data_IF_724527493895
#
_entry.id   IF_724527493895
#
_cell.length_a   1.000
_cell.length_b   1.000
_cell.length_c   1.000
_cell.angle_alpha   90.00
_cell.angle_beta   90.00
_cell.angle_gamma   90.00
#
_symmetry.space_group_name_H-M   'P 1'
#
loop_
_entity.id
_entity.type
_entity.pdbx_description
1 polymer ?
#
# COMPACT_ATOMS: atom_id res chain seq x y z
N UNK A 1 -44.08 4.79 38.34
CA UNK A 1 -44.32 4.87 36.55
C UNK A 1 -43.14 5.85 36.32
N UNK A 2 -42.17 5.74 35.55
CA UNK A 2 -42.09 4.78 34.85
C UNK A 2 -40.60 3.55 35.20
N UNK A 3 -40.58 2.46 35.56
CA UNK A 3 -39.82 1.56 35.87
C UNK A 3 -39.11 1.03 34.04
N UNK A 4 -38.26 1.26 34.12
CA UNK A 4 -37.25 1.51 32.75
C UNK A 4 -36.34 -0.40 33.22
N UNK A 5 -36.84 -1.15 32.95
CA UNK A 5 -36.49 -2.64 33.16
C UNK A 5 -35.41 -3.15 31.76
N UNK A 6 -34.58 -2.95 32.19
CA UNK A 6 -33.22 -3.38 32.19
C UNK A 6 -32.88 -4.62 32.34
N UNK A 7 -33.76 -5.74 32.14
CA UNK A 7 -33.44 -7.11 31.96
C UNK A 7 -33.22 -7.52 30.60
N UNK A 8 -32.05 -8.02 29.87
CA UNK A 8 -32.40 -8.47 28.35
C UNK A 8 -30.64 -8.99 28.19
N UNK A 9 -29.48 -8.93 29.45
CA UNK A 9 -28.75 -9.10 29.01
C UNK A 9 -27.70 -10.74 29.35
N UNK A 10 -28.80 -11.38 29.72
CA UNK A 10 -28.73 -13.03 30.48
C UNK A 10 -28.83 -14.04 29.59
N UNK A 11 -29.46 -13.85 28.28
CA UNK A 11 -29.92 -15.01 27.37
C UNK A 11 -28.09 -15.47 26.38
N UNK A 12 -27.43 -15.19 26.50
CA UNK A 12 -26.08 -14.79 25.23
C UNK A 12 -25.09 -16.22 25.93
N UNK A 13 -25.34 -16.79 27.29
CA UNK A 13 -23.95 -17.54 27.74
C UNK A 13 -24.27 -19.15 27.86
N UNK A 14 -25.10 -19.33 26.83
CA UNK A 14 -25.39 -20.87 26.59
C UNK A 14 -24.79 -21.44 25.25
N UNK A 15 -23.74 -20.32 24.43
CA UNK A 15 -23.63 -20.52 22.62
C UNK A 15 -22.19 -21.38 23.06
N UNK A 16 -22.33 -22.79 23.59
CA UNK A 16 -21.21 -23.65 22.67
C UNK A 16 -19.41 -23.46 23.71
N UNK A 17 -19.73 -25.13 24.74
CA UNK A 17 -18.62 -25.66 25.00
C UNK A 17 -17.62 -25.91 23.35
N UNK A 18 -17.41 -24.41 22.72
CA UNK A 18 -16.89 -24.64 21.59
C UNK A 18 -14.84 -24.79 21.72
N UNK A 19 -14.77 -26.04 21.41
CA UNK A 19 -13.00 -26.80 21.47
C UNK A 19 -12.33 -25.77 21.40
N UNK A 20 -11.35 -26.29 22.34
CA UNK A 20 -10.60 -24.79 23.03
C UNK A 20 -9.43 -24.20 21.89
N UNK A 21 -9.33 -25.15 21.05
CA UNK A 21 -8.76 -24.46 19.84
C UNK A 21 -9.39 -23.07 19.38
N UNK A 22 -11.02 -22.61 19.71
CA UNK A 22 -11.56 -21.50 19.18
C UNK A 22 -11.18 -20.42 19.82
N UNK A 23 -10.63 -20.70 20.79
CA UNK A 23 -10.22 -19.59 21.92
C UNK A 23 -8.83 -18.44 21.35
N UNK A 24 -8.37 -19.48 20.75
CA UNK A 24 -6.81 -18.65 20.07
C UNK A 24 -7.44 -17.26 19.28
N UNK A 25 -6.33 -16.51 19.24
CA UNK A 25 -6.31 -15.26 18.65
C UNK A 25 -6.29 -15.30 17.13
N UNK A 26 -7.12 -16.53 16.14
CA UNK A 26 -7.13 -16.28 15.20
C UNK A 26 -6.89 -15.19 13.99
N UNK A 27 -8.16 -14.58 14.09
CA UNK A 27 -8.02 -13.36 13.78
C UNK A 27 -6.90 -12.45 14.15
N UNK A 28 -6.14 -12.24 14.70
CA UNK A 28 -4.96 -11.41 14.73
C UNK A 28 -3.32 -11.63 14.21
N UNK A 29 -3.58 -13.16 14.41
CA UNK A 29 -2.69 -13.83 13.40
C UNK A 29 -3.01 -13.68 12.13
N UNK A 30 -3.73 -13.87 11.39
CA UNK A 30 -4.53 -13.73 10.20
C UNK A 30 -4.45 -12.10 9.50
N UNK A 31 -4.69 -11.29 10.15
CA UNK A 31 -4.53 -9.62 10.34
C UNK A 31 -2.88 -9.62 10.24
N UNK A 32 -2.14 -9.62 11.15
CA UNK A 32 -0.68 -9.64 11.12
C UNK A 32 0.29 -10.15 9.92
N UNK A 33 0.30 -11.45 9.54
CA UNK A 33 0.53 -12.30 8.40
C UNK A 33 -0.35 -12.09 7.15
N UNK A 34 -1.19 -12.02 6.88
CA UNK A 34 -1.86 -12.02 5.79
C UNK A 34 -2.62 -10.14 5.26
N UNK A 35 -2.82 -9.63 5.78
CA UNK A 35 -3.64 -8.17 5.83
C UNK A 35 -2.68 -7.15 5.61
N UNK A 36 -1.37 -7.35 6.84
CA UNK A 36 -0.57 -6.57 6.66
C UNK A 36 0.68 -6.52 6.17
N UNK A 37 0.71 -7.49 4.99
CA UNK A 37 1.82 -7.60 3.89
C UNK A 37 2.08 -6.76 3.10
N UNK A 38 1.36 -6.24 2.55
CA UNK A 38 1.81 -5.11 1.66
C UNK A 38 2.04 -4.00 2.94
N UNK A 39 2.08 -3.51 4.30
CA UNK A 39 2.49 -2.67 4.95
C UNK A 39 3.82 -3.39 5.15
N UNK A 40 4.49 -4.31 5.26
CA UNK A 40 5.58 -4.85 5.58
C UNK A 40 6.45 -5.02 3.97
N UNK A 41 5.71 -5.33 2.95
CA UNK A 41 6.34 -5.29 1.33
C UNK A 41 6.87 -3.95 1.32
N UNK A 42 5.97 -2.88 1.86
CA UNK A 42 6.61 -1.02 1.28
C UNK A 42 7.12 -0.75 2.43
N UNK A 43 7.62 -1.42 3.33
CA UNK A 43 8.85 -0.77 4.70
C UNK A 43 10.04 -1.32 4.47
N UNK A 44 10.06 -2.92 3.43
CA UNK A 44 10.79 -3.49 2.97
C UNK A 44 11.82 -2.53 1.56
N UNK A 45 10.60 -2.57 0.62
CA UNK A 45 10.73 -1.80 -0.60
C UNK A 45 11.44 -0.49 -0.24
N UNK A 46 11.06 0.02 0.74
CA UNK A 46 11.56 1.86 0.97
C UNK A 46 12.65 1.74 1.58
N UNK A 47 13.18 0.55 2.55
CA UNK A 47 14.52 0.58 3.23
C UNK A 47 15.18 -0.02 2.15
N UNK A 48 15.22 -0.84 1.22
CA UNK A 48 16.15 -1.47 0.10
C UNK A 48 15.83 -0.12 -1.03
N UNK A 49 15.35 0.58 -1.68
CA UNK A 49 15.28 1.85 -2.07
C UNK A 49 16.73 3.17 -1.61
N UNK A 50 16.47 3.39 -0.26
CA UNK A 50 16.69 4.46 0.15
C UNK A 50 18.41 4.01 0.33
N UNK A 51 18.36 2.88 0.99
CA UNK A 51 19.80 1.72 0.97
C UNK A 51 20.57 1.94 -0.29
N UNK A 52 19.97 1.72 -1.87
CA UNK A 52 20.14 1.60 -2.71
C UNK A 52 20.78 2.58 -3.54
N UNK A 53 20.10 4.02 -2.91
CA UNK A 53 19.88 5.46 -3.61
C UNK A 53 21.99 6.07 -2.83
N UNK A 54 21.45 5.55 -1.45
CA UNK A 54 22.84 6.04 -0.57
C UNK A 54 24.06 5.34 -1.31
N UNK A 55 24.40 3.93 -1.22
CA UNK A 55 24.99 3.27 -1.64
C UNK A 55 25.71 3.71 -2.83
N UNK A 56 24.71 3.38 -3.97
CA UNK A 56 25.56 3.98 -5.34
C UNK A 56 25.77 5.16 -5.41
N UNK A 57 24.99 6.23 -5.04
CA UNK A 57 25.64 7.80 -4.60
C UNK A 57 26.86 7.75 -4.12
N UNK A 58 27.21 7.08 -2.89
CA UNK A 58 28.97 7.09 -2.18
C UNK A 58 29.28 6.11 -3.25
N UNK A 59 29.32 5.45 -3.80
CA UNK A 59 29.95 3.96 -4.22
C UNK A 59 30.58 4.45 -5.89
N UNK A 60 29.88 5.64 -6.42
CA UNK A 60 30.06 6.09 -7.98
C UNK A 60 29.97 4.28 -8.60
N UNK A 61 30.85 4.39 -9.16
CA UNK A 61 31.42 3.50 -10.29
C UNK A 61 32.06 2.49 -9.43
N UNK A 62 32.21 1.87 -8.46
CA UNK A 62 33.30 1.35 -7.49
C UNK A 62 32.22 0.09 -7.21
N UNK A 63 32.08 -1.07 -7.73
CA UNK A 63 31.14 -1.88 -7.02
C UNK A 63 31.83 -3.19 -5.96
N UNK A 64 32.83 -2.80 -5.66
CA UNK A 64 33.68 -4.30 -5.12
C UNK A 64 33.28 -4.33 -4.10
N UNK A 65 32.83 -3.19 -3.19
CA UNK A 65 32.60 -2.93 -2.02
C UNK A 65 30.98 -2.84 -1.06
N UNK A 66 30.31 -3.66 -1.78
CA UNK A 66 29.23 -3.11 -1.61
C UNK A 66 28.48 -3.91 -0.20
N UNK A 67 29.14 -5.13 0.32
CA UNK A 67 28.05 -5.54 1.61
C UNK A 67 28.63 -4.52 2.42
N UNK A 68 29.94 -4.11 2.81
CA UNK A 68 30.39 -3.34 3.94
C UNK A 68 29.44 -2.37 3.96
N UNK A 69 29.58 -1.80 3.04
CA UNK A 69 29.27 -0.42 3.15
C UNK A 69 27.36 -0.23 3.36
N UNK A 70 26.97 -1.60 2.66
CA UNK A 70 25.50 -1.93 2.60
C UNK A 70 24.92 -1.87 4.22
N UNK A 71 26.08 -2.33 5.04
CA UNK A 71 25.84 -2.89 6.78
C UNK A 71 26.28 -0.83 7.20
N UNK A 72 27.11 -0.56 7.00
CA UNK A 72 27.08 0.97 7.28
C UNK A 72 26.18 1.60 7.26
N UNK A 73 25.73 1.98 6.11
CA UNK A 73 24.42 2.99 5.87
C UNK A 73 23.04 2.68 7.12
N UNK A 74 22.96 1.52 6.24
CA UNK A 74 21.96 0.70 7.33
C UNK A 74 21.80 0.86 8.84
N UNK A 75 23.20 0.69 9.15
CA UNK A 75 22.99 1.06 10.84
C UNK A 75 23.31 2.71 11.10
N UNK A 76 23.97 3.60 10.00
CA UNK A 76 24.00 4.60 10.06
C UNK A 76 22.56 5.52 9.88
N UNK A 77 21.58 4.88 8.94
CA UNK A 77 20.18 5.39 8.90
C UNK A 77 19.16 4.92 10.19
N UNK A 78 19.23 3.70 10.32
CA UNK A 78 18.17 3.09 11.56
C UNK A 78 19.15 3.73 12.73
N UNK A 79 19.81 3.62 13.61
CA UNK A 79 20.15 3.94 14.31
C UNK A 79 20.89 5.14 14.69
N UNK A 80 20.74 5.89 13.49
CA UNK A 80 21.94 7.48 13.89
C UNK A 80 23.29 7.27 14.13
N UNK A 81 23.90 6.55 14.09
CA UNK A 81 25.59 5.83 14.52
C UNK A 81 25.48 4.82 14.03
N UNK A 82 26.95 4.73 14.10
CA UNK A 82 27.89 3.94 13.67
C UNK A 82 28.72 3.36 14.05
N UNK A 83 29.50 2.35 14.79
CA UNK A 83 30.71 2.15 15.41
C UNK A 83 31.49 2.13 14.67
N UNK A 84 31.64 1.46 13.12
CA UNK A 84 32.91 1.52 12.30
C UNK A 84 32.79 3.22 11.85
N UNK A 85 34.11 3.59 12.28
CA UNK A 85 34.74 4.93 11.97
C UNK A 85 35.70 4.21 10.39
N UNK A 86 36.19 3.42 10.55
CA UNK A 86 37.26 2.86 9.12
C UNK A 86 36.56 1.54 8.80
N UNK A 87 37.03 1.36 7.71
CA UNK A 87 37.09 0.09 7.03
C UNK A 87 38.24 -0.31 6.74
N UNK A 88 38.77 -1.33 7.26
CA UNK A 88 40.17 -1.44 6.30
C UNK A 88 40.04 -2.42 5.37
N UNK A 89 40.43 -2.26 4.44
CA UNK A 89 40.17 -3.12 3.21
C UNK A 89 41.38 -4.01 3.37
N UNK A 90 41.61 -4.99 3.68
CA UNK A 90 42.80 -5.95 3.69
C UNK A 90 43.28 -6.65 2.25
N UNK A 91 42.70 -6.51 1.15
CA UNK A 91 42.70 -7.07 0.14
C UNK A 91 42.73 -6.03 -1.37
N UNK A 92 42.74 -4.76 -1.04
CA UNK A 92 42.73 -3.84 -2.38
C UNK A 92 44.65 -2.70 -2.54
N UNK A 93 45.24 -3.61 -3.08
CA UNK A 93 46.25 -2.92 -3.40
C UNK A 93 46.70 -2.18 -4.42
N UNK A 94 45.22 -1.76 -5.00
CA UNK A 94 45.33 -0.87 -5.84
C UNK A 94 45.00 1.13 -4.98
N UNK A 95 45.82 1.65 -4.58
CA UNK A 95 46.08 2.82 -4.75
C UNK A 95 45.17 3.90 -5.81
N UNK A 96 44.23 4.05 -5.04
CA UNK A 96 43.44 5.32 -5.90
C UNK A 96 43.74 6.30 -5.84
N UNK A 97 44.58 7.34 -6.34
CA UNK A 97 44.52 8.68 -6.15
C UNK A 97 43.31 9.60 -6.41
N UNK A 98 42.59 10.11 -5.47
CA UNK A 98 41.41 11.10 -5.58
C UNK A 98 42.79 12.06 -5.98
N UNK A 99 41.64 12.92 -6.90
CA UNK A 99 42.42 13.90 -7.73
C UNK A 99 41.71 15.32 -6.68
N UNK A 100 43.27 15.94 -6.29
CA UNK A 100 43.52 16.79 -5.61
C UNK A 100 43.02 17.74 -5.39
N UNK A 101 42.05 18.42 -6.06
CA UNK A 101 40.85 19.51 -6.49
C UNK A 101 39.72 19.23 -5.54
N UNK A 102 39.24 18.47 -5.24
CA UNK A 102 38.15 17.71 -4.36
C UNK A 102 38.50 17.67 -2.96
N UNK A 103 39.63 18.98 -2.42
CA UNK A 103 39.23 18.93 -0.59
C UNK A 103 38.56 19.62 -0.06
N UNK A 104 37.43 20.02 -0.41
CA UNK A 104 36.35 20.85 0.66
C UNK A 104 35.20 20.24 0.84
N UNK A 105 34.93 18.87 0.07
CA UNK A 105 33.41 18.67 -0.07
C UNK A 105 33.62 17.00 1.27
N UNK A 106 32.59 16.88 2.16
CA UNK A 106 32.51 15.74 2.99
C UNK A 106 32.20 14.43 2.32
N UNK A 107 33.52 14.09 1.49
CA UNK A 107 32.81 13.34 0.61
C UNK A 107 34.10 12.16 1.30
N UNK A 108 33.82 10.75 0.90
CA UNK A 108 33.99 9.70 1.33
C UNK A 108 35.37 9.71 0.95
N UNK A 109 37.13 9.70 1.42
CA UNK A 109 38.48 9.78 0.91
C UNK A 109 38.60 8.40 1.32
N UNK A 110 39.29 8.36 0.26
CA UNK A 110 40.40 6.85 -0.25
C UNK A 110 41.53 7.40 -0.42
N UNK A 111 42.29 6.50 1.24
CA UNK A 111 44.08 6.81 1.50
C UNK A 111 44.20 5.37 1.24
N UNK A 112 44.82 4.79 -0.11
CA UNK A 112 45.55 3.32 -0.34
C UNK A 112 44.42 2.04 0.26
N UNK A 113 44.45 2.56 1.12
CA UNK A 113 43.58 1.13 1.87
C UNK A 113 42.54 1.40 2.34
N UNK A 114 42.74 2.88 3.34
CA UNK A 114 41.29 2.93 3.99
C UNK A 114 40.30 4.04 3.52
N UNK A 115 38.87 3.59 3.50
CA UNK A 115 37.97 4.42 3.25
C UNK A 115 37.23 5.29 4.89
N UNK A 116 38.17 6.49 4.79
CA UNK A 116 37.68 7.28 5.47
C UNK A 116 35.88 7.24 5.42
N UNK A 117 35.00 6.98 5.82
CA UNK A 117 33.36 7.61 5.92
C UNK A 117 33.05 8.96 6.37
N UNK A 118 32.71 9.49 6.16
CA UNK A 118 31.92 10.83 7.25
C UNK A 118 31.75 10.27 8.38
N UNK A 119 31.96 11.89 9.50
CA UNK A 119 32.48 11.44 10.83
C UNK A 119 30.63 10.74 11.22
N UNK A 120 31.27 9.48 12.27
CA UNK A 120 30.16 9.33 13.19
C UNK A 120 29.18 10.09 13.65
N UNK A 121 29.11 11.30 13.78
CA UNK A 121 27.63 12.00 14.29
C UNK A 121 27.19 12.87 12.97
N UNK A 122 25.97 13.26 13.06
CA UNK A 122 24.98 13.68 12.35
C UNK A 122 25.38 14.72 12.02
N UNK A 123 25.77 15.09 10.75
CA UNK A 123 26.68 16.39 10.03
C UNK A 123 25.15 17.11 9.14
N UNK A 124 24.94 17.73 9.29
CA UNK A 124 23.68 18.70 8.60
C UNK A 124 23.01 18.09 7.54
N UNK A 125 24.33 17.91 6.60
CA UNK A 125 23.12 17.64 5.12
C UNK A 125 22.62 16.27 5.44
N UNK A 126 22.64 15.26 6.36
CA UNK A 126 22.01 14.25 6.66
C UNK A 126 20.97 13.92 7.41
N UNK A 127 20.87 15.28 8.08
CA UNK A 127 19.11 15.00 8.64
C UNK A 127 18.18 15.25 7.87
N UNK A 128 17.65 15.25 6.68
CA UNK A 128 16.33 15.24 5.79
C UNK A 128 16.76 13.54 5.43
N UNK A 129 17.94 12.70 5.05
CA UNK A 129 17.83 11.74 5.26
C UNK A 129 17.29 10.85 6.05
N UNK A 130 17.76 10.87 7.71
CA UNK A 130 17.34 10.29 8.08
C UNK A 130 15.93 10.68 8.84
N UNK A 131 15.63 11.75 8.87
CA UNK A 131 13.80 12.30 8.76
C UNK A 131 13.07 11.33 7.74
N UNK A 132 13.98 10.96 6.53
CA UNK A 132 12.92 10.46 5.57
C UNK A 132 12.91 8.98 5.65
N UNK A 133 14.05 8.71 6.24
CA UNK A 133 14.33 7.01 6.34
C UNK A 133 13.11 6.46 7.31
N UNK A 134 12.92 7.22 8.15
CA UNK A 134 11.85 7.06 9.54
C UNK A 134 10.17 7.13 9.28
N UNK A 135 10.06 8.18 8.06
CA UNK A 135 8.79 8.55 8.02
C UNK A 135 7.94 7.91 7.28
N UNK A 136 8.28 6.83 6.45
CA UNK A 136 7.37 5.86 5.96
C UNK A 136 7.89 4.34 7.22
N UNK A 137 8.62 4.24 8.01
CA UNK A 137 8.38 3.14 9.08
C UNK A 137 7.17 3.55 10.17
N UNK A 138 7.25 4.56 10.35
CA UNK A 138 6.60 5.83 11.41
C UNK A 138 5.00 5.71 11.31
N UNK A 139 4.49 5.24 9.86
CA UNK A 139 3.46 5.51 9.79
C UNK A 139 2.80 4.48 9.32
N UNK A 140 3.61 3.24 8.69
CA UNK A 140 3.31 1.91 8.95
C UNK A 140 3.26 0.81 10.32
N UNK A 141 4.15 1.62 11.56
CA UNK A 141 3.90 1.66 12.60
C UNK A 141 2.37 2.35 13.49
N UNK A 142 2.20 3.26 12.94
CA UNK A 142 0.59 4.14 13.25
C UNK A 142 -0.20 2.87 12.92
N UNK A 143 -0.08 2.50 11.63
CA UNK A 143 -0.66 1.61 10.94
C UNK A 143 -1.49 0.45 11.56
N UNK A 144 -0.31 -0.57 11.69
CA UNK A 144 -0.11 -1.81 12.40
C UNK A 144 -0.75 -1.47 14.03
N UNK A 145 -0.53 -0.37 15.01
CA UNK A 145 -1.04 -0.21 16.00
C UNK A 145 -2.50 0.08 16.13
N UNK A 146 -3.00 1.05 14.70
CA UNK A 146 -4.43 1.25 14.88
C UNK A 146 -4.78 0.05 14.97
N UNK A 147 -4.50 -1.14 13.51
CA UNK A 147 -5.30 -2.37 13.40
C UNK A 147 -5.71 -3.37 14.70
N UNK A 148 -4.04 -2.93 15.41
CA UNK A 148 -4.07 -3.98 16.84
C UNK A 148 -5.10 -3.58 17.59
N UNK A 149 -5.45 -1.98 18.26
CA UNK A 149 -5.87 -1.64 19.06
C UNK A 149 -6.99 -1.43 18.41
N UNK A 150 -7.97 -1.45 17.52
CA UNK A 150 -9.13 -1.43 16.91
C UNK A 150 -9.74 -3.11 16.83
N UNK A 151 -8.69 -3.83 16.64
CA UNK A 151 -9.30 -5.36 16.52
C UNK A 151 -9.57 -5.71 18.13
N UNK A 152 -8.24 -5.39 18.90
CA UNK A 152 -8.88 -5.12 20.79
C UNK A 152 -9.98 -4.66 20.95
N UNK A 153 -10.49 -3.74 20.98
CA UNK A 153 -11.86 -2.57 20.93
C UNK A 153 -12.98 -3.27 20.45
N UNK A 154 -13.13 -4.08 19.24
CA UNK A 154 -14.27 -4.63 18.64
C UNK A 154 -13.92 -6.14 19.59
N UNK A 155 -13.51 -6.52 20.28
CA UNK A 155 -13.18 -8.11 20.03
C UNK A 155 -13.21 -8.96 19.36
N UNK A 156 -12.74 -9.03 18.25
CA UNK A 156 -12.86 -9.88 17.29
C UNK A 156 -11.41 -10.91 17.55
N UNK A 157 -11.83 -11.90 17.64
CA UNK A 157 -10.88 -13.32 17.75
C UNK A 157 -10.70 -14.20 17.07
N UNK A 158 -11.72 -14.30 16.47
CA UNK A 158 -12.07 -15.39 15.26
C UNK A 158 -11.98 -14.94 14.37
N UNK A 159 -11.46 -15.89 13.00
CA UNK A 159 -10.96 -15.52 11.51
C UNK A 159 -12.21 -16.18 10.93
N UNK A 160 -13.12 -16.41 11.27
CA UNK A 160 -14.17 -17.25 10.87
C UNK A 160 -15.72 -16.41 10.84
N UNK A 161 -15.39 -15.60 11.57
CA UNK A 161 -16.37 -13.98 12.20
C UNK A 161 -16.79 -13.21 11.23
N UNK A 162 -17.84 -13.35 10.93
CA UNK A 162 -18.31 -12.14 10.01
C UNK A 162 -18.00 -10.05 10.54
N UNK A 163 -17.94 -10.45 12.17
CA UNK A 163 -17.21 -9.12 12.84
C UNK A 163 -16.00 -8.94 12.26
N UNK A 164 -14.55 -9.63 11.84
CA UNK A 164 -13.46 -9.77 11.25
C UNK A 164 -13.75 -9.61 10.21
N UNK A 165 -14.70 -9.69 8.99
CA UNK A 165 -14.50 -9.96 7.72
C UNK A 165 -15.26 -7.95 7.36
N UNK A 166 -16.19 -7.62 8.57
CA UNK A 166 -16.43 -6.11 8.22
C UNK A 166 -15.62 -5.63 8.60
N UNK A 167 -14.82 -5.85 9.74
CA UNK A 167 -13.93 -5.12 10.72
C UNK A 167 -12.75 -4.73 9.23
N UNK A 168 -12.34 -5.22 8.74
CA UNK A 168 -11.44 -5.39 7.28
C UNK A 168 -11.82 -4.69 6.16
N UNK A 169 -13.12 -4.25 6.17
CA UNK A 169 -13.79 -3.26 5.40
C UNK A 169 -13.96 -1.60 5.92
N UNK A 170 -13.89 -1.60 6.98
CA UNK A 170 -14.52 -0.71 7.80
C UNK A 170 -13.00 0.19 7.90
N UNK A 171 -11.85 -0.57 8.26
CA UNK A 171 -10.55 0.36 8.89
C UNK A 171 -10.27 1.27 7.48
N UNK A 172 -10.13 0.91 6.31
CA UNK A 172 -10.00 1.04 5.30
C UNK A 172 -10.69 2.35 5.25
N UNK A 173 -11.74 2.91 5.87
CA UNK A 173 -12.56 4.06 5.66
C UNK A 173 -12.17 4.79 6.90
N UNK A 174 -11.71 4.18 7.75
CA UNK A 174 -11.21 5.38 8.70
C UNK A 174 -10.74 6.48 8.46
N UNK A 175 -10.07 7.57 8.80
CA UNK A 175 -9.50 8.63 8.64
C UNK A 175 -8.19 8.45 9.52
N UNK A 176 -7.92 7.86 10.10
CA UNK A 176 -6.52 6.98 10.85
C UNK A 176 -5.98 6.29 9.98
N UNK A 177 -6.37 5.89 9.34
CA UNK A 177 -5.93 4.90 8.23
C UNK A 177 -5.21 5.54 7.08
N UNK A 178 -6.29 6.67 6.86
CA UNK A 178 -5.46 7.45 5.66
C UNK A 178 -4.45 8.49 5.47
N UNK A 179 -4.63 8.81 6.94
CA UNK A 179 -3.16 9.72 7.40
C UNK A 179 -2.57 8.49 7.85
N UNK A 180 -2.45 7.33 8.14
CA UNK A 180 -1.06 6.75 8.02
C UNK A 180 -0.70 6.47 6.97
N UNK A 181 -1.47 6.13 5.96
CA UNK A 181 -1.20 5.67 4.26
C UNK A 181 -0.73 6.84 3.98
N UNK A 182 -1.23 8.46 4.00
CA UNK A 182 -0.64 9.52 3.45
C UNK A 182 0.83 9.40 4.06
N UNK A 183 1.15 9.52 5.29
CA UNK A 183 2.40 10.46 5.66
C UNK A 183 3.62 8.57 5.22
N UNK A 184 3.00 7.77 4.67
CA UNK A 184 3.77 6.69 4.15
C UNK A 184 4.27 7.13 2.02
N UNK A 185 3.07 7.54 1.65
CA UNK A 185 3.39 8.23 0.56
C UNK A 185 3.79 9.23 0.12
N UNK A 186 3.42 10.40 1.59
CA UNK A 186 4.65 11.75 1.42
C UNK A 186 6.26 11.27 1.49
N UNK A 187 6.63 10.27 2.26
CA UNK A 187 7.75 9.67 2.71
C UNK A 187 8.64 8.95 0.96
N UNK A 188 7.48 8.68 0.23
CA UNK A 188 7.86 8.27 -1.15
C UNK A 188 7.96 9.48 -2.12
N UNK A 189 6.75 10.29 -1.83
CA UNK A 189 7.22 11.53 -2.38
C UNK A 189 8.60 12.62 -2.27
N UNK A 190 8.54 12.64 -0.78
CA UNK A 190 9.58 13.40 -0.62
C UNK A 190 11.01 12.95 -1.18
N UNK A 191 10.95 11.61 -1.23
CA UNK A 191 12.92 11.06 -1.59
C UNK A 191 13.28 11.68 -3.20
N UNK A 192 12.64 11.46 -3.80
CA UNK A 192 13.19 12.52 -5.51
C UNK A 192 13.39 13.83 -4.99
N UNK A 193 12.83 14.65 -4.29
CA UNK A 193 13.45 16.22 -4.15
C UNK A 193 14.94 15.95 -3.09
N UNK A 194 14.51 15.05 -2.39
CA UNK A 194 15.78 15.49 -1.01
C UNK A 194 16.77 14.81 -2.09
N UNK A 195 16.71 13.66 -3.04
CA UNK A 195 17.83 13.67 -4.25
C UNK A 195 18.08 14.28 -4.92
N UNK A 196 17.12 14.88 -5.59
CA UNK A 196 17.42 16.00 -6.40
C UNK A 196 18.33 17.42 -5.92
N UNK A 197 18.05 17.81 -4.60
CA UNK A 197 18.58 18.55 -3.66
C UNK A 197 20.17 18.29 -3.81
N UNK A 198 20.34 16.56 -3.34
CA UNK A 198 21.40 16.37 -2.99
C UNK A 198 22.71 16.73 -4.31
N UNK A 199 22.07 16.33 -5.51
CA UNK A 199 22.64 16.17 -6.58
C UNK A 199 23.17 17.59 -7.59
N UNK A 200 22.15 18.40 -7.22
CA UNK A 200 22.65 20.01 -7.19
C UNK A 200 23.48 20.83 -6.01
N UNK A 201 23.86 20.00 -4.78
CA UNK A 201 24.51 20.19 -3.79
C UNK A 201 25.86 19.74 -4.32
N UNK A 202 25.63 18.73 -4.31
CA UNK A 202 27.05 17.98 -4.84
C UNK A 202 28.11 17.63 -5.56
N UNK A 203 26.64 17.85 -6.99
CA UNK A 203 27.37 17.68 -8.04
C UNK A 203 27.76 16.10 -8.34
N UNK A 204 27.14 14.96 -8.00
CA UNK A 204 27.32 13.84 -7.85
C UNK A 204 26.88 13.37 -9.30
N UNK A 205 27.66 12.80 -9.73
CA UNK A 205 28.13 12.06 -11.19
C UNK A 205 27.65 10.91 -11.40
N UNK A 206 27.38 10.42 -12.41
CA UNK A 206 26.54 9.12 -13.15
C UNK A 206 24.78 8.34 -11.94
N UNK A 207 23.74 9.76 -12.19
CA UNK A 207 22.77 9.23 -11.32
C UNK A 207 22.08 8.12 -12.41
N UNK A 208 22.13 8.33 -13.50
CA UNK A 208 21.65 6.90 -14.27
C UNK A 208 21.59 5.74 -13.71
N UNK A 209 22.89 5.14 -12.96
CA UNK A 209 23.22 4.12 -12.37
C UNK A 209 22.70 4.13 -11.21
N UNK A 210 22.54 4.98 -10.24
CA UNK A 210 21.58 4.94 -9.32
C UNK A 210 20.20 4.51 -8.92
N UNK A 211 19.73 5.60 -10.24
CA UNK A 211 18.52 5.13 -10.64
C UNK A 211 18.13 4.05 -11.52
N UNK A 212 18.66 3.05 -12.19
CA UNK A 212 18.58 2.00 -13.24
C UNK A 212 18.58 0.59 -11.85
N UNK A 213 19.14 0.82 -10.37
CA UNK A 213 19.42 -0.19 -9.17
C UNK A 213 18.34 0.18 -8.45
N UNK A 214 17.60 1.06 -8.58
CA UNK A 214 16.74 1.80 -7.68
C UNK A 214 15.22 0.92 -8.25
N UNK A 215 14.94 1.27 -9.59
CA UNK A 215 13.75 1.01 -10.52
C UNK A 215 12.79 -0.12 -9.53
N UNK A 216 13.37 -1.53 -9.58
CA UNK A 216 12.64 -2.78 -8.83
C UNK A 216 12.05 -2.00 -7.49
N UNK A 217 12.93 -1.85 -6.64
CA UNK A 217 12.73 -1.51 -5.05
C UNK A 217 11.50 0.06 -5.47
N UNK A 218 11.73 0.84 -6.38
CA UNK A 218 10.29 1.99 -6.70
C UNK A 218 9.09 1.31 -6.99
N UNK A 219 9.20 0.55 -7.81
CA UNK A 219 7.89 -0.26 -8.39
C UNK A 219 7.33 -1.01 -7.08
N UNK A 220 8.30 -1.76 -6.29
CA UNK A 220 7.61 -2.58 -5.48
C UNK A 220 7.00 -1.65 -4.26
N UNK A 221 7.10 -0.75 -3.96
CA UNK A 221 6.72 0.42 -3.02
C UNK A 221 5.77 1.29 -3.91
N UNK A 222 5.38 1.27 -4.98
CA UNK A 222 4.45 2.52 -5.34
C UNK A 222 3.04 1.40 -5.75
N UNK A 223 3.67 -0.09 -6.17
CA UNK A 223 2.54 -1.00 -5.84
C UNK A 223 1.80 -1.55 -4.64
N UNK A 224 2.96 -1.54 -3.95
CA UNK A 224 2.44 -1.64 -2.21
C UNK A 224 1.74 -0.81 -1.46
N UNK A 225 2.25 0.45 -1.85
CA UNK A 225 1.44 1.83 -1.53
C UNK A 225 -0.09 2.15 -2.45
N UNK A 226 -0.05 1.36 -3.92
CA UNK A 226 -1.14 1.47 -4.51
C UNK A 226 -2.35 0.82 -3.57
N UNK A 227 -1.75 -0.16 -3.13
CA UNK A 227 -3.01 -1.38 -2.89
C UNK A 227 -3.38 -1.04 -1.66
N UNK A 228 -2.80 -0.33 -0.59
CA UNK A 228 -2.80 0.51 0.42
C UNK A 228 -3.63 1.84 0.58
N UNK A 229 -3.53 2.78 -0.69
CA UNK A 229 -4.24 3.75 -0.69
C UNK A 229 -5.63 3.37 -2.06
N UNK A 230 -5.60 2.13 -2.38
CA UNK A 230 -6.73 2.26 -3.15
C UNK A 230 -6.99 0.92 -3.33
N UNK A 231 -7.88 0.65 -2.29
CA UNK A 231 -8.45 -1.29 -1.86
C UNK A 231 -9.47 -1.86 -3.52
N UNK A 232 -8.60 -2.87 -2.88
CA UNK A 232 -8.99 -4.25 -4.31
C UNK A 232 -10.37 -3.90 -4.94
N UNK A 233 -11.44 -3.99 -3.54
CA UNK A 233 -12.46 -4.35 -3.69
C UNK A 233 -13.64 -3.64 -3.00
N UNK A 234 -15.05 -3.67 -3.41
CA UNK A 234 -15.83 -2.55 -2.77
C UNK A 234 -16.08 -3.01 -1.31
N UNK A 235 -16.00 -1.83 -0.72
CA UNK A 235 -15.68 -1.95 1.15
C UNK A 235 -17.39 -1.81 1.35
N UNK A 236 -18.24 -2.89 2.04
CA UNK A 236 -19.16 -2.85 2.30
C UNK A 236 -19.15 -2.66 3.62
N UNK A 237 -20.47 -1.58 3.55
CA UNK A 237 -21.23 -1.18 5.19
C UNK A 237 -22.06 -2.28 5.88
N UNK A 238 -21.77 -3.46 5.94
CA UNK A 238 -23.00 -4.32 6.43
C UNK A 238 -23.03 -4.09 7.62
N UNK A 239 -23.86 -4.37 8.40
CA UNK A 239 -24.59 -3.42 10.02
C UNK A 239 -24.77 -4.72 10.64
N UNK A 240 -24.85 -4.70 12.42
CA UNK A 240 -24.36 -5.76 13.02
C UNK A 240 -25.08 -6.92 13.39
N UNK A 241 -26.33 -7.41 12.18
CA UNK A 241 -26.68 -8.24 12.55
C UNK A 241 -25.70 -9.19 11.54
N UNK A 242 -24.73 -8.64 10.64
CA UNK A 242 -23.37 -9.46 9.68
C UNK A 242 -22.61 -9.73 10.68
N UNK A 243 -22.34 -9.36 11.48
CA UNK A 243 -20.87 -9.42 12.34
C UNK A 243 -21.33 -11.03 13.31
N UNK A 244 -22.71 -11.35 13.32
CA UNK A 244 -22.62 -12.56 14.36
C UNK A 244 -22.81 -14.01 13.28
N UNK A 245 -22.99 -14.10 11.96
CA UNK A 245 -22.45 -14.81 11.02
C UNK A 245 -21.20 -15.42 11.35
N UNK A 246 -21.18 -17.02 11.19
CA UNK A 246 -20.06 -17.99 11.15
C UNK A 246 -19.42 -18.42 9.67
N UNK A 247 -18.93 -18.23 9.49
CA UNK A 247 -18.69 -19.06 7.93
C UNK A 247 -17.76 -20.02 8.16
N UNK A 248 -17.04 -20.87 7.59
CA UNK A 248 -16.66 -21.81 7.31
C UNK A 248 -15.42 -21.56 6.46
N UNK A 249 -13.98 -21.19 6.74
CA UNK A 249 -13.11 -21.03 6.33
C UNK A 249 -11.78 -22.20 6.27
N UNK A 250 -11.44 -22.49 5.32
CA UNK A 250 -10.08 -23.39 5.18
C UNK A 250 -8.69 -23.29 5.86
N UNK A 251 -8.74 -24.10 6.58
CA UNK A 251 -7.17 -23.63 7.62
C UNK A 251 -5.88 -22.87 6.48
N UNK A 252 -5.83 -22.84 5.38
CA UNK A 252 -5.31 -23.07 4.58
C UNK A 252 -5.09 -21.04 4.35
N UNK A 253 -6.28 -20.73 4.12
CA UNK A 253 -6.91 -19.60 4.29
C UNK A 253 -6.49 -18.38 5.24
N UNK A 254 -6.36 -19.35 6.58
CA UNK A 254 -5.50 -18.71 7.73
C UNK A 254 -4.09 -17.78 7.30
N UNK A 255 -3.73 -18.51 6.74
CA UNK A 255 -1.71 -18.28 6.22
C UNK A 255 -2.16 -17.73 4.72
N UNK A 256 -2.60 -17.59 3.69
CA UNK A 256 -2.59 -17.42 2.54
C UNK A 256 -4.15 -16.71 1.69
N UNK A 257 -4.97 -16.74 2.71
CA UNK A 257 -6.07 -16.01 1.98
C UNK A 257 -6.49 -15.27 2.22
N UNK A 258 -6.21 -13.66 2.02
CA UNK A 258 -6.97 -12.03 2.23
C UNK A 258 -8.39 -12.60 2.43
N UNK A 259 -8.79 -11.20 3.87
CA UNK A 259 -10.22 -11.76 3.52
C UNK A 259 -11.06 -11.18 2.36
N UNK A 260 -10.16 -9.92 1.36
CA UNK A 260 -10.77 -9.41 0.25
C UNK A 260 -11.00 -10.39 -0.67
N UNK A 261 -9.93 -11.36 -0.83
CA UNK A 261 -10.62 -12.82 -1.94
C UNK A 261 -11.85 -12.82 -1.47
N UNK A 262 -11.93 -13.81 -0.01
CA UNK A 262 -13.08 -14.31 0.79
C UNK A 262 -14.07 -13.55 0.61
N UNK A 263 -13.84 -12.00 0.67
CA UNK A 263 -15.49 -11.63 0.38
C UNK A 263 -15.60 -11.42 -0.81
N UNK A 264 -14.85 -11.48 -1.71
CA UNK A 264 -15.42 -11.50 -3.41
C UNK A 264 -16.48 -12.37 -3.45
N UNK A 265 -15.48 -14.03 -3.02
CA UNK A 265 -16.28 -15.24 -3.27
C UNK A 265 -17.33 -15.12 -2.51
N UNK A 266 -17.69 -14.62 -1.27
CA UNK A 266 -18.61 -14.92 -0.52
C UNK A 266 -19.89 -14.11 -1.55
N UNK A 267 -19.51 -12.83 -2.12
CA UNK A 267 -20.67 -11.55 -2.41
C UNK A 267 -21.26 -12.43 -3.90
N UNK A 268 -19.88 -13.37 -4.69
CA UNK A 268 -20.30 -14.02 -5.66
C UNK A 268 -21.28 -15.50 -5.36
N UNK A 269 -21.12 -15.97 -3.96
CA UNK A 269 -22.41 -17.48 -3.75
C UNK A 269 -23.12 -16.43 -3.40
N UNK A 270 -23.53 -15.91 -2.54
CA UNK A 270 -24.49 -14.89 -2.22
C UNK A 270 -25.64 -14.12 -3.41
N UNK A 271 -24.85 -14.28 -4.83
CA UNK A 271 -25.39 -13.56 -6.26
C UNK A 271 -26.19 -14.75 -6.39
N UNK A 272 -25.41 -16.09 -6.67
CA UNK A 272 -25.39 -17.68 -7.05
C UNK A 272 -27.10 -17.88 -6.15
N UNK A 273 -27.03 -17.82 -5.07
CA UNK A 273 -27.81 -18.51 -3.94
C UNK A 273 -29.55 -17.29 -4.43
N UNK A 274 -28.94 -16.00 -4.52
CA UNK A 274 -30.09 -15.30 -4.81
C UNK A 274 -30.95 -15.54 -6.33
N UNK A 275 -30.40 -16.54 -7.22
CA UNK A 275 -31.52 -16.93 -8.45
C UNK A 275 -31.71 -18.61 -7.84
N UNK A 276 -31.49 -18.95 -6.63
CA UNK A 276 -31.90 -20.12 -5.88
C UNK A 276 -30.88 -21.27 -6.01
N UNK A 277 -30.05 -20.79 -6.46
CA UNK A 277 -28.19 -21.72 -6.12
C UNK A 277 -27.48 -21.82 -5.41
N UNK A 278 -27.94 -22.60 -4.14
CA UNK A 278 -27.59 -22.55 -2.53
C UNK A 278 -26.02 -23.24 -2.53
N UNK A 279 -25.66 -24.17 -3.84
CA UNK A 279 -24.62 -24.79 -3.39
C UNK A 279 -23.39 -24.29 -3.24
N UNK A 280 -23.02 -23.05 -3.69
CA UNK A 280 -21.76 -22.36 -3.50
C UNK A 280 -21.84 -21.97 -1.84
N UNK A 281 -22.77 -21.31 -1.55
CA UNK A 281 -22.92 -20.73 -0.14
C UNK A 281 -22.81 -21.75 0.81
N UNK A 282 -23.62 -22.72 0.62
CA UNK A 282 -23.31 -23.95 1.98
C UNK A 282 -22.17 -24.55 1.86
N UNK A 283 -20.85 -24.08 1.27
CA UNK A 283 -19.73 -24.68 1.27
C UNK A 283 -19.12 -23.33 2.29
N UNK A 284 -19.33 -22.45 2.49
CA UNK A 284 -19.01 -21.49 3.15
C UNK A 284 -19.41 -21.05 4.68
N UNK A 285 -20.28 -22.11 5.24
CA UNK A 285 -21.13 -22.31 6.44
C UNK A 285 -20.36 -23.28 6.77
N UNK A 286 -20.84 -23.61 8.20
CA UNK A 286 -20.53 -24.56 9.02
C UNK A 286 -21.46 -25.36 9.00
N UNK A 287 -23.32 -24.62 8.76
CA UNK A 287 -24.46 -25.65 8.59
C UNK A 287 -24.27 -25.23 7.80
N UNK A 288 -25.07 -26.21 6.57
CA UNK A 288 -25.44 -25.80 5.34
C UNK A 288 -27.01 -25.50 4.93
N UNK A 289 -27.77 -25.80 6.23
CA UNK A 289 -28.95 -25.38 6.30
C UNK A 289 -29.61 -24.01 6.84
N UNK A 290 -28.58 -23.60 7.51
CA UNK A 290 -28.50 -22.14 7.86
C UNK A 290 -28.28 -20.80 6.33
N UNK A 291 -28.25 -21.74 4.96
CA UNK A 291 -27.89 -20.72 4.26
C UNK A 291 -29.13 -19.97 3.53
N UNK A 292 -30.10 -20.03 3.97
CA UNK A 292 -31.58 -19.47 3.31
C UNK A 292 -31.41 -18.22 4.65
N UNK A 293 -31.62 -18.59 5.85
CA UNK A 293 -31.06 -17.28 6.93
C UNK A 293 -29.62 -16.75 6.40
N UNK A 294 -28.80 -16.74 6.36
CA UNK A 294 -27.91 -16.09 5.93
C UNK A 294 -27.97 -15.52 4.66
N UNK A 295 -28.83 -15.72 3.67
CA UNK A 295 -28.60 -14.88 2.55
C UNK A 295 -30.13 -14.04 3.12
N UNK A 296 -30.89 -14.03 3.66
CA UNK A 296 -31.63 -13.23 4.53
C UNK A 296 -31.19 -12.29 4.76
N UNK A 297 -30.31 -12.67 6.18
CA UNK A 297 -29.55 -10.99 6.95
C UNK A 297 -28.82 -10.46 5.66
N UNK A 298 -27.93 -11.36 5.15
CA UNK A 298 -27.22 -10.45 4.36
C UNK A 298 -28.09 -9.49 2.97
N UNK A 299 -29.12 -9.93 2.80
CA UNK A 299 -30.16 -8.88 2.09
C UNK A 299 -30.68 -8.03 2.55
N UNK A 300 -31.10 -8.06 4.14
CA UNK A 300 -31.60 -7.23 4.57
C UNK A 300 -30.50 -6.08 5.09
N UNK A 301 -29.31 -6.44 4.85
CA UNK A 301 -28.03 -5.75 5.19
C UNK A 301 -27.60 -4.98 4.14
N UNK A 302 -27.61 -5.37 2.87
CA UNK A 302 -27.75 -5.08 1.64
C UNK A 302 -28.53 -3.72 0.67
N UNK A 303 -29.45 -4.29 1.48
CA UNK A 303 -30.41 -2.86 1.48
C UNK A 303 -30.69 -2.03 2.01
N UNK A 304 -30.59 -2.20 3.21
CA UNK A 304 -29.92 -0.98 4.47
C UNK A 304 -28.86 -0.64 3.89
N UNK A 305 -27.77 -0.62 3.63
CA UNK A 305 -26.56 -0.13 2.81
C UNK A 305 -26.92 0.48 1.44
N UNK A 306 -27.94 0.35 0.63
CA UNK A 306 -28.24 0.64 -0.70
C UNK A 306 -29.21 2.10 -0.59
N UNK A 307 -29.65 1.73 1.09
CA UNK A 307 -31.03 3.10 1.23
C UNK A 307 -30.05 4.33 2.06
N UNK A 308 -28.76 3.93 2.71
CA UNK A 308 -28.15 4.47 2.99
C UNK A 308 -27.34 5.87 2.01
N UNK A 309 -26.38 4.80 0.61
CA UNK A 309 -26.27 5.56 0.01
C UNK A 309 -27.27 6.23 -0.85
N UNK A 310 -28.60 5.57 -1.23
CA UNK A 310 -29.27 6.57 -2.33
C UNK A 310 -29.29 7.43 -2.01
N UNK A 311 -29.69 8.01 -0.07
CA UNK A 311 -30.34 9.14 0.57
C UNK A 311 -28.98 10.11 0.30
N UNK A 312 -28.04 10.03 0.30
CA UNK A 312 -26.89 10.76 0.45
C UNK A 312 -26.59 11.22 -1.05
N UNK A 313 -26.96 10.23 -2.29
CA UNK A 313 -27.05 10.97 -3.45
C UNK A 313 -27.26 12.24 -4.23
N UNK A 314 -28.67 12.64 -3.30
CA UNK A 314 -29.25 14.04 -3.86
C UNK A 314 -28.37 15.36 -3.77
N UNK A 315 -27.46 15.18 -2.28
CA UNK A 315 -27.18 16.43 -1.23
C UNK A 315 -25.65 16.51 -1.98
N UNK A 316 -25.26 15.28 -2.40
CA UNK A 316 -23.58 15.75 -2.91
C UNK A 316 -23.16 16.25 -4.41
N UNK A 317 -24.49 16.47 -5.30
CA UNK A 317 -24.48 16.99 -6.62
C UNK A 317 -23.05 16.15 -7.54
N UNK A 318 -22.96 16.31 -8.64
CA UNK A 318 -21.61 15.85 -9.45
C UNK A 318 -20.61 16.57 -8.61
N UNK A 319 -20.28 17.21 -7.74
CA UNK A 319 -18.87 17.71 -6.80
C UNK A 319 -18.97 16.43 -5.73
N UNK A 320 -19.92 16.21 -5.41
CA UNK A 320 -19.80 15.06 -4.28
C UNK A 320 -19.74 14.27 -4.42
N UNK A 321 -19.13 13.44 -5.71
CA UNK A 321 -19.00 12.03 -6.50
C UNK A 321 -17.24 12.47 -6.14
N UNK A 322 -17.24 13.90 -5.64
CA UNK A 322 -15.41 14.38 -5.30
C UNK A 322 -15.79 14.20 -3.52
N UNK A 323 -16.40 14.03 -3.22
CA UNK A 323 -15.81 13.98 -1.37
C UNK A 323 -15.92 12.58 -1.08
N UNK A 324 -15.49 11.85 -1.56
CA UNK A 324 -15.37 10.40 -1.81
C UNK A 324 -14.57 10.12 -2.44
N UNK A 325 -13.91 10.69 -3.77
CA UNK A 325 -12.94 11.04 -4.86
C UNK A 325 -11.54 11.75 -4.38
N UNK A 326 -12.25 12.80 -3.83
CA UNK A 326 -11.17 14.10 -3.57
C UNK A 326 -9.95 13.67 -2.32
N UNK A 327 -10.21 12.80 -1.33
CA UNK A 327 -9.53 12.18 -0.53
C UNK A 327 -8.34 10.75 -0.92
N UNK A 328 -9.03 10.36 -2.02
CA UNK A 328 -8.24 9.76 -3.22
C UNK A 328 -7.43 10.25 -4.12
N UNK A 329 -7.65 11.44 -4.78
CA UNK A 329 -7.58 12.27 -5.43
C UNK A 329 -6.06 13.25 -5.40
N UNK A 330 -5.58 13.23 -3.89
CA UNK A 330 -4.46 14.15 -4.08
C UNK A 330 -3.16 12.62 -4.39
N UNK A 331 -3.72 11.95 -3.59
CA UNK A 331 -2.80 10.50 -4.19
C UNK A 331 -2.84 10.07 -5.61
N UNK A 332 -3.84 9.92 -6.06
CA UNK A 332 -3.98 9.53 -7.27
C UNK A 332 -3.04 11.02 -8.47
N UNK A 333 -3.87 12.02 -8.23
CA UNK A 333 -3.23 12.77 -8.92
C UNK A 333 -1.47 13.15 -8.64
N UNK A 334 -0.82 12.96 -7.69
CA UNK A 334 0.36 13.30 -7.39
C UNK A 334 0.74 11.79 -8.24
N UNK A 335 0.67 10.67 -8.14
CA UNK A 335 1.34 9.12 -9.00
C UNK A 335 0.28 9.54 -10.11
N UNK A 336 -0.17 10.35 -11.00
CA UNK A 336 -0.62 10.62 -12.26
C UNK A 336 0.66 11.38 -12.75
N UNK A 337 0.42 12.81 -12.13
CA UNK A 337 2.02 13.58 -12.64
C UNK A 337 3.27 12.70 -12.35
N UNK A 338 3.70 11.41 -11.81
CA UNK A 338 4.83 10.62 -12.36
C UNK A 338 5.06 10.14 -13.36
N UNK A 339 3.30 9.75 -13.81
CA UNK A 339 3.44 8.73 -14.77
C UNK A 339 2.89 9.36 -16.15
N UNK A 340 2.15 10.47 -16.41
CA UNK A 340 1.50 10.69 -17.40
C UNK A 340 2.87 11.20 -18.20
N UNK A 341 3.13 10.65 -19.47
CA UNK A 341 4.01 11.28 -20.68
C UNK A 341 3.04 12.40 -21.36
N UNK A 342 4.15 13.88 -21.11
CA UNK A 342 3.17 15.43 -21.47
C UNK A 342 3.18 15.31 -22.61
N UNK A 343 2.23 15.14 -23.23
CA UNK A 343 1.89 14.93 -24.63
C UNK A 343 1.95 16.66 -24.64
N UNK A 344 2.58 16.83 -25.91
CA UNK A 344 2.57 18.01 -26.16
C UNK A 344 1.66 18.39 -27.64
N UNK A 345 0.58 18.92 -26.99
CA UNK A 345 -0.20 19.15 -27.72
C UNK A 345 -0.23 20.22 -28.31
N UNK A 346 0.25 20.68 -29.68
CA UNK A 346 0.50 21.53 -30.87
C UNK A 346 -1.01 21.73 -31.59
N UNK A 347 -1.88 22.70 -30.94
CA UNK A 347 -3.09 23.06 -31.90
C UNK A 347 -2.89 23.89 -32.51
N UNK A 348 -2.48 23.46 -34.33
CA UNK A 348 -3.22 24.39 -35.49
C UNK A 348 -4.46 23.98 -36.04
N UNK A 349 -5.03 25.07 -35.66
CA UNK A 349 -6.76 25.04 -36.97
C UNK A 349 -6.66 24.20 -38.09
N UNK A 350 -7.41 23.71 -38.50
CA UNK A 350 -8.38 23.68 -39.19
C UNK A 350 -10.48 23.62 -39.43
N UNK A 351 -10.73 24.64 -39.87
CA UNK A 351 -11.95 25.03 -39.64
C UNK A 351 -12.54 24.14 -41.14
N UNK A 352 -13.50 23.37 -40.94
CA UNK A 352 -14.40 22.87 -42.36
C UNK A 352 -15.30 21.47 -41.78
N UNK A 353 -16.54 21.98 -42.66
CA UNK A 353 -17.82 22.28 -42.37
C UNK A 353 -18.66 20.92 -43.58
N UNK A 354 -19.71 19.69 -43.16
CA UNK A 354 -20.49 19.09 -43.61
C UNK A 354 -20.63 17.79 -44.65
N UNK A 355 -21.49 17.26 -43.60
CA UNK A 355 -22.46 16.61 -44.10
C UNK A 355 -22.76 14.61 -44.51
N UNK A 356 -22.96 13.73 -43.54
CA UNK A 356 -24.06 12.80 -44.13
C UNK A 356 -23.43 11.37 -44.51
N UNK A 357 -24.12 10.26 -43.97
CA UNK A 357 -24.35 8.95 -44.01
C UNK A 357 -23.19 8.21 -44.26
N UNK A 358 -23.02 6.92 -43.16
CA UNK A 358 -23.23 5.29 -43.77
C UNK A 358 -21.67 4.86 -43.83
N UNK A 359 -21.04 3.73 -42.92
CA UNK A 359 -20.63 2.49 -42.61
C UNK A 359 -18.82 2.57 -43.02
N UNK A 360 -18.57 1.54 -42.25
CA UNK A 360 -17.19 0.97 -42.48
C UNK A 360 -16.09 1.85 -42.29
N UNK A 361 -15.40 1.55 -41.43
CA UNK A 361 -14.00 1.11 -40.73
C UNK A 361 -13.10 2.54 -41.09
N UNK A 362 -13.10 3.59 -39.71
CA UNK A 362 -11.98 4.75 -39.78
C UNK A 362 -12.01 4.60 -38.20
N UNK A 363 -10.76 4.31 -38.18
CA UNK A 363 -9.81 3.97 -36.84
C UNK A 363 -9.73 5.90 -36.38
N UNK A 364 -10.32 5.89 -35.07
CA UNK A 364 -11.32 7.11 -34.55
C UNK A 364 -9.66 7.62 -33.75
N UNK A 365 -9.08 8.69 -34.64
CA UNK A 365 -8.16 8.90 -33.95
C UNK A 365 -8.37 9.99 -32.09
N UNK A 366 -8.87 8.72 -31.41
CA UNK A 366 -8.97 9.56 -30.07
C UNK A 366 -7.84 9.83 -28.94
N UNK A 367 -7.36 10.83 -29.04
CA UNK A 367 -6.73 11.14 -27.90
C UNK A 367 -7.41 10.09 -26.20
N UNK A 368 -6.42 9.78 -25.93
CA UNK A 368 -6.60 8.58 -24.47
C UNK A 368 -7.05 9.48 -23.52
N UNK A 369 -8.22 9.67 -23.32
CA UNK A 369 -9.01 10.05 -22.37
C UNK A 369 -9.29 9.12 -22.19
N UNK A 370 -8.26 8.80 -20.57
CA UNK A 370 -8.82 7.54 -19.63
C UNK A 370 -10.47 7.93 -19.27
N UNK A 371 -11.29 7.56 -19.68
CA UNK A 371 -12.84 7.93 -19.08
C UNK A 371 -13.05 7.09 -17.69
N UNK A 372 -12.39 6.32 -17.44
CA UNK A 372 -12.96 5.12 -16.38
C UNK A 372 -11.39 5.48 -15.40
N UNK A 373 -11.68 5.09 -13.70
CA UNK A 373 -10.22 5.21 -12.69
C UNK A 373 -9.77 3.05 -13.16
N UNK A 374 -10.40 2.63 -13.61
CA UNK A 374 -9.90 1.15 -13.88
C UNK A 374 -9.40 1.74 -15.19
N UNK A 375 -9.51 1.63 -16.30
CA UNK A 375 -8.49 2.53 -17.49
C UNK A 375 -6.71 2.36 -16.86
N UNK A 376 -6.78 3.74 -16.29
CA UNK A 376 -5.49 4.13 -15.68
C UNK A 376 -4.74 2.89 -15.06
N UNK A 377 -5.32 2.06 -14.14
CA UNK A 377 -5.04 0.84 -13.43
C UNK A 377 -4.68 0.01 -13.96
N UNK A 378 -5.18 -0.25 -15.26
CA UNK A 378 -4.66 -1.64 -15.92
C UNK A 378 -3.30 -1.15 -16.74
N UNK A 379 -3.44 0.34 -17.08
CA UNK A 379 -2.24 1.27 -17.47
C UNK A 379 -0.94 1.38 -16.41
N UNK A 380 -1.25 1.44 -15.39
CA UNK A 380 -0.13 1.57 -14.50
C UNK A 380 0.16 0.30 -14.54
N UNK A 381 -0.42 -1.12 -14.18
CA UNK A 381 -0.14 -2.16 -14.03
C UNK A 381 0.37 -2.61 -15.41
N UNK A 382 0.18 -2.38 -16.21
CA UNK A 382 1.20 -2.67 -17.96
C UNK A 382 2.54 -2.12 -17.70
N UNK A 383 2.29 -0.68 -17.54
CA UNK A 383 3.96 0.13 -17.52
C UNK A 383 4.81 -1.02 -16.36
N UNK A 384 4.25 -0.81 -15.13
CA UNK A 384 4.48 -1.86 -13.83
C UNK A 384 5.89 -3.15 -14.50
N UNK A 385 4.61 -3.74 -15.16
CA UNK A 385 4.98 -5.28 -15.81
C UNK A 385 6.25 -4.55 -16.94
N UNK A 386 6.13 -3.75 -17.56
CA UNK A 386 6.88 -3.66 -18.82
C UNK A 386 8.36 -3.14 -18.15
N UNK A 387 8.26 -2.24 -17.31
CA UNK A 387 9.35 -1.67 -16.62
C UNK A 387 10.16 -2.66 -16.10
N UNK A 388 9.12 -3.77 -15.49
CA UNK A 388 9.93 -4.91 -14.62
C UNK A 388 10.73 -5.89 -15.68
N UNK A 389 10.26 -6.13 -17.41
CA UNK A 389 10.06 -6.63 -18.16
C UNK A 389 11.35 -5.93 -18.96
N UNK A 390 11.72 -4.85 -18.81
CA UNK A 390 12.87 -4.15 -19.44
C UNK A 390 14.74 -4.31 -18.45
N UNK A 391 14.07 -4.16 -17.17
CA UNK A 391 15.13 -4.51 -16.39
C UNK A 391 15.83 -5.78 -15.78
N UNK A 392 14.97 -7.48 -16.06
CA UNK A 392 15.52 -8.22 -16.18
C UNK A 392 16.22 -8.19 -17.65
#
# INVERSE_FOLDING_TARGET
>A
MNSLDFESEESSSQQHEASGWRRLPTAWFHMLFVECIHIYLAVFAWFRLVTNVNLRTAMGAHFQLQEHLEGYFYNLFLFGSTTATSLQLSNVTDTFFLGEEQREQPTVFYNGSMLTLPSTSIDGANIPWIVLVWLLPLGAALLIILHLVLLARRRVWSFDCGAYLQFSWDIVRTPEYRWSVGLMALAAMLLPVVWILQILMFHLPDQLNVLKGSVLSGLLLLFALDQLAFPSVPCHDWAAQFQNLVFRRPFLHLILGSNKSFGLKLVDALWTAELGDFSRLRRYLPDPDAAEEVLRICREVQRSESDIRSRFRPYLGDSGRARYGLNCWSCSAVLYLMVAPRSGHNSNNVSGQYRTHQECLVLSNSGWVCSSRDDARVHFKELVLLLICSSL
#
